data_IF_910216945573
#
_entry.id   IF_910216945573
#
_cell.length_a   1.000
_cell.length_b   1.000
_cell.length_c   1.000
_cell.angle_alpha   90.00
_cell.angle_beta   90.00
_cell.angle_gamma   90.00
#
_symmetry.space_group_name_H-M   'P 1'
#
loop_
_entity.id
_entity.type
_entity.pdbx_description
1 polymer ?
2 polymer ?
3 non-polymer ?
4 water ?
#
# COMPACT_ATOMS: atom_id res chain seq x y z
N UNK A 5 -11.89 19.50 -18.77
CA UNK A 5 -11.56 18.08 -18.85
C UNK A 5 -11.74 17.43 -17.49
N UNK A 6 -11.80 16.09 -17.47
CA UNK A 6 -11.96 15.40 -16.19
C UNK A 6 -10.80 15.66 -15.25
N UNK A 7 -11.09 15.63 -13.95
CA UNK A 7 -10.07 15.83 -12.94
C UNK A 7 -9.12 14.64 -12.92
N UNK A 8 -7.95 14.87 -12.33
CA UNK A 8 -7.00 13.79 -12.10
C UNK A 8 -7.54 12.88 -11.02
N UNK A 9 -7.41 11.56 -11.17
CA UNK A 9 -7.78 10.67 -10.06
C UNK A 9 -7.09 11.11 -8.78
N UNK A 10 -7.81 11.06 -7.68
CA UNK A 10 -7.32 11.57 -6.41
C UNK A 10 -6.54 10.54 -5.62
N UNK A 11 -6.66 9.26 -5.99
CA UNK A 11 -5.99 8.19 -5.27
C UNK A 11 -5.71 7.06 -6.25
N UNK A 12 -4.55 6.43 -6.10
CA UNK A 12 -4.15 5.28 -6.90
C UNK A 12 -3.61 4.26 -5.91
N UNK A 13 -4.18 3.05 -5.91
CA UNK A 13 -3.88 2.06 -4.89
C UNK A 13 -3.46 0.76 -5.55
N UNK A 14 -2.40 0.16 -5.01
CA UNK A 14 -1.82 -1.05 -5.56
C UNK A 14 -1.85 -2.16 -4.52
N UNK A 15 -2.23 -3.37 -4.96
CA UNK A 15 -2.26 -4.55 -4.11
C UNK A 15 -1.70 -5.72 -4.90
N UNK A 16 -0.67 -6.37 -4.37
CA UNK A 16 -0.10 -7.54 -5.02
C UNK A 16 -0.99 -8.75 -4.79
N UNK A 17 -1.29 -9.47 -5.86
CA UNK A 17 -2.06 -10.70 -5.77
C UNK A 17 -1.18 -11.93 -5.88
N UNK A 18 0.03 -11.76 -6.37
CA UNK A 18 0.97 -12.85 -6.56
C UNK A 18 2.29 -12.28 -7.04
N UNK A 19 3.25 -13.15 -7.30
CA UNK A 19 4.56 -12.65 -7.78
C UNK A 19 4.50 -11.96 -9.14
N UNK A 20 3.44 -12.19 -9.92
CA UNK A 20 3.37 -11.63 -11.27
C UNK A 20 2.07 -10.89 -11.54
N UNK A 21 1.31 -10.53 -10.50
CA UNK A 21 0.02 -9.88 -10.75
C UNK A 21 -0.33 -8.95 -9.62
N UNK A 22 -1.05 -7.88 -9.96
CA UNK A 22 -1.49 -6.95 -8.94
C UNK A 22 -2.84 -6.38 -9.32
N UNK A 23 -3.51 -5.84 -8.33
CA UNK A 23 -4.73 -5.08 -8.53
C UNK A 23 -4.40 -3.60 -8.43
N UNK A 24 -4.84 -2.84 -9.43
CA UNK A 24 -4.73 -1.39 -9.44
C UNK A 24 -6.13 -0.83 -9.24
N UNK A 25 -6.27 0.07 -8.29
CA UNK A 25 -7.55 0.72 -8.02
C UNK A 25 -7.34 2.23 -7.97
N UNK A 26 -8.41 2.97 -8.22
CA UNK A 26 -8.33 4.42 -8.17
C UNK A 26 -9.66 5.02 -7.75
N UNK A 27 -9.59 6.30 -7.38
CA UNK A 27 -10.75 7.08 -6.98
C UNK A 27 -10.80 8.35 -7.82
N UNK A 28 -12.01 8.74 -8.20
CA UNK A 28 -12.25 9.98 -8.94
C UNK A 28 -13.07 10.91 -8.06
N UNK A 29 -12.76 12.22 -8.03
CA UNK A 29 -13.53 13.10 -7.14
C UNK A 29 -15.00 13.19 -7.55
N UNK A 34 -20.24 13.48 -16.11
CA UNK A 34 -20.06 12.04 -16.32
C UNK A 34 -18.78 11.73 -17.08
N UNK A 35 -18.48 10.44 -17.25
CA UNK A 35 -17.27 10.01 -17.93
C UNK A 35 -17.59 8.89 -18.88
N UNK A 36 -16.80 8.78 -19.95
CA UNK A 36 -16.82 7.58 -20.76
C UNK A 36 -16.14 6.44 -20.01
N UNK A 37 -14.98 6.70 -19.43
CA UNK A 37 -14.29 5.67 -18.69
C UNK A 37 -12.89 6.12 -18.30
N UNK A 38 -12.00 5.15 -18.21
CA UNK A 38 -10.64 5.40 -17.78
C UNK A 38 -9.67 4.68 -18.70
N UNK A 39 -8.43 5.12 -18.66
CA UNK A 39 -7.33 4.39 -19.24
C UNK A 39 -6.31 4.10 -18.15
N UNK A 40 -5.79 2.88 -18.16
CA UNK A 40 -4.68 2.48 -17.29
C UNK A 40 -3.54 2.10 -18.21
N UNK A 41 -2.44 2.84 -18.11
CA UNK A 41 -1.25 2.59 -18.91
C UNK A 41 -0.16 2.07 -18.01
N UNK A 42 0.59 1.08 -18.47
CA UNK A 42 1.73 0.63 -17.68
C UNK A 42 2.83 0.14 -18.60
N UNK A 43 4.06 0.19 -18.10
CA UNK A 43 5.22 -0.25 -18.86
C UNK A 43 6.40 -0.34 -17.92
N UNK A 44 7.39 -1.13 -18.31
CA UNK A 44 8.63 -1.17 -17.55
C UNK A 44 9.22 0.22 -17.46
N UNK A 45 9.72 0.56 -16.27
CA UNK A 45 10.30 1.88 -16.06
C UNK A 45 11.37 2.20 -17.09
N UNK A 46 12.10 1.19 -17.56
CA UNK A 46 13.18 1.39 -18.53
C UNK A 46 12.83 0.71 -19.85
N UNK A 47 12.15 1.45 -20.72
CA UNK A 47 12.09 1.14 -22.13
C UNK A 47 11.04 0.13 -22.57
N UNK A 48 10.25 -0.42 -21.66
CA UNK A 48 9.30 -1.43 -22.04
C UNK A 48 8.20 -0.90 -22.95
N UNK A 49 7.61 -1.82 -23.71
CA UNK A 49 6.48 -1.45 -24.56
C UNK A 49 5.32 -0.98 -23.71
N UNK A 50 4.55 -0.03 -24.25
CA UNK A 50 3.46 0.60 -23.50
C UNK A 50 2.19 -0.24 -23.62
N UNK A 51 1.62 -0.60 -22.48
CA UNK A 51 0.39 -1.36 -22.40
C UNK A 51 -0.71 -0.43 -21.93
N UNK A 52 -1.81 -0.37 -22.67
CA UNK A 52 -2.93 0.49 -22.30
C UNK A 52 -4.19 -0.34 -22.14
N UNK A 53 -4.88 -0.18 -21.02
CA UNK A 53 -6.15 -0.83 -20.77
C UNK A 53 -7.24 0.24 -20.81
N UNK A 54 -8.21 0.07 -21.68
CA UNK A 54 -9.36 0.96 -21.76
C UNK A 54 -10.49 0.38 -20.93
N UNK A 55 -10.95 1.15 -19.95
CA UNK A 55 -11.96 0.72 -18.98
C UNK A 55 -13.28 1.40 -19.35
N UNK A 56 -14.29 0.65 -19.81
CA UNK A 56 -15.41 1.28 -20.51
C UNK A 56 -16.49 1.86 -19.63
N UNK A 57 -16.51 1.52 -18.35
CA UNK A 57 -17.60 1.89 -17.46
C UNK A 57 -17.06 2.78 -16.35
N UNK A 58 -17.55 4.02 -16.19
CA UNK A 58 -17.02 4.85 -15.10
C UNK A 58 -17.21 4.24 -13.72
N UNK A 59 -18.10 3.26 -13.56
CA UNK A 59 -18.31 2.66 -12.25
C UNK A 59 -17.28 1.59 -11.90
N UNK A 60 -16.46 1.15 -12.85
CA UNK A 60 -15.39 0.20 -12.57
C UNK A 60 -14.11 0.98 -12.32
N UNK A 61 -13.62 0.95 -11.08
CA UNK A 61 -12.42 1.70 -10.72
C UNK A 61 -11.33 0.78 -10.18
N UNK A 62 -11.23 -0.43 -10.72
CA UNK A 62 -10.20 -1.38 -10.33
C UNK A 62 -9.97 -2.33 -11.48
N UNK A 63 -8.73 -2.81 -11.61
CA UNK A 63 -8.41 -3.79 -12.65
C UNK A 63 -7.24 -4.64 -12.17
N UNK A 64 -7.24 -5.89 -12.59
CA UNK A 64 -6.16 -6.82 -12.29
C UNK A 64 -5.23 -6.88 -13.49
N UNK A 65 -3.93 -6.68 -13.23
CA UNK A 65 -2.88 -6.78 -14.23
C UNK A 65 -2.06 -8.03 -13.94
N UNK A 66 -1.88 -8.87 -14.95
CA UNK A 66 -1.16 -10.13 -14.79
C UNK A 66 0.04 -10.15 -15.71
N UNK A 67 0.85 -11.20 -15.55
CA UNK A 67 2.02 -11.43 -16.40
C UNK A 67 3.05 -10.32 -16.24
N UNK A 68 3.13 -9.73 -15.05
CA UNK A 68 4.21 -8.81 -14.74
C UNK A 68 5.47 -9.60 -14.42
N UNK A 69 6.61 -9.03 -14.76
CA UNK A 69 7.89 -9.68 -14.48
C UNK A 69 8.27 -9.46 -13.02
N UNK A 70 8.56 -10.51 -12.25
CA UNK A 70 8.99 -10.30 -10.86
C UNK A 70 10.24 -9.44 -10.78
N UNK A 71 10.31 -8.63 -9.73
CA UNK A 71 11.50 -7.85 -9.38
C UNK A 71 11.82 -6.80 -10.44
N UNK A 72 10.85 -6.44 -11.28
CA UNK A 72 11.01 -5.40 -12.28
C UNK A 72 10.14 -4.21 -11.93
N UNK A 73 10.66 -3.00 -12.14
CA UNK A 73 9.93 -1.79 -11.86
C UNK A 73 9.01 -1.41 -13.00
N UNK A 74 7.73 -1.16 -12.70
CA UNK A 74 6.75 -0.72 -13.66
C UNK A 74 6.22 0.65 -13.29
N UNK A 75 5.95 1.47 -14.30
CA UNK A 75 5.25 2.74 -14.14
C UNK A 75 3.80 2.52 -14.54
N UNK A 76 2.86 2.98 -13.69
CA UNK A 76 1.44 2.92 -13.96
C UNK A 76 0.88 4.34 -14.02
N UNK A 77 -0.02 4.59 -14.97
CA UNK A 77 -0.64 5.90 -15.11
C UNK A 77 -2.13 5.71 -15.35
N UNK A 78 -2.96 6.45 -14.63
CA UNK A 78 -4.41 6.32 -14.75
C UNK A 78 -4.98 7.69 -15.09
N UNK A 79 -5.84 7.74 -16.10
CA UNK A 79 -6.52 8.95 -16.53
C UNK A 79 -8.01 8.67 -16.70
N UNK A 80 -8.82 9.71 -16.58
CA UNK A 80 -10.24 9.66 -16.90
C UNK A 80 -10.49 10.36 -18.22
N UNK A 81 -11.53 9.92 -18.93
CA UNK A 81 -11.93 10.54 -20.18
C UNK A 81 -13.40 10.94 -20.12
N UNK A 82 -13.73 12.07 -20.76
CA UNK A 82 -15.09 12.54 -20.89
C UNK A 82 -15.27 13.08 -22.31
N UNK A 83 -16.39 13.79 -22.53
CA UNK A 83 -16.61 14.43 -23.81
C UNK A 83 -15.60 15.55 -24.04
N UNK A 84 -15.17 16.23 -22.98
CA UNK A 84 -14.21 17.32 -23.10
C UNK A 84 -12.77 16.84 -23.31
N UNK A 85 -12.52 15.54 -23.22
CA UNK A 85 -11.22 14.98 -23.50
C UNK A 85 -10.64 14.26 -22.30
N UNK A 86 -9.36 13.95 -22.40
CA UNK A 86 -8.66 13.22 -21.35
C UNK A 86 -8.18 14.18 -20.25
N UNK A 87 -8.33 13.75 -19.01
CA UNK A 87 -7.78 14.47 -17.89
C UNK A 87 -6.33 14.10 -17.67
N UNK A 88 -5.72 14.77 -16.70
CA UNK A 88 -4.33 14.50 -16.36
C UNK A 88 -4.22 13.18 -15.61
N UNK A 89 -3.02 12.59 -15.65
CA UNK A 89 -2.83 11.26 -15.09
C UNK A 89 -2.34 11.33 -13.65
N UNK A 90 -2.70 10.29 -12.89
CA UNK A 90 -2.04 9.98 -11.63
C UNK A 90 -1.11 8.81 -11.86
N UNK A 91 0.11 8.90 -11.35
CA UNK A 91 1.16 7.96 -11.67
C UNK A 91 1.71 7.31 -10.41
N UNK A 92 2.11 6.05 -10.53
CA UNK A 92 2.87 5.38 -9.49
C UNK A 92 3.85 4.37 -10.06
N UNK A 93 5.01 4.23 -9.42
CA UNK A 93 6.00 3.23 -9.81
C UNK A 93 5.94 2.10 -8.80
N UNK A 94 5.88 0.86 -9.28
CA UNK A 94 5.64 -0.28 -8.41
C UNK A 94 6.50 -1.45 -8.87
N UNK A 95 7.00 -2.22 -7.92
CA UNK A 95 7.70 -3.48 -8.16
C UNK A 95 7.05 -4.55 -7.31
N UNK A 96 6.91 -5.77 -7.84
CA UNK A 96 6.55 -6.93 -7.03
C UNK A 96 7.83 -7.71 -6.77
N UNK A 97 8.29 -7.74 -5.53
CA UNK A 97 9.54 -8.41 -5.17
C UNK A 97 9.26 -9.82 -4.67
N UNK A 98 10.09 -10.77 -5.12
CA UNK A 98 10.00 -12.16 -4.65
C UNK A 98 11.37 -12.81 -4.82
N UNK A 99 11.56 -13.93 -4.12
CA UNK A 99 12.85 -14.62 -4.12
C UNK A 99 13.25 -15.04 -5.52
N UNK A 100 14.55 -14.95 -5.80
CA UNK A 100 15.10 -15.34 -7.10
C UNK A 100 15.38 -16.84 -7.11
N UNK A 105 12.26 -16.95 7.66
CA UNK A 105 12.23 -17.28 9.09
C UNK A 105 11.09 -16.59 9.84
N UNK A 106 10.33 -15.76 9.12
CA UNK A 106 9.17 -15.11 9.71
C UNK A 106 7.96 -16.04 9.67
N UNK A 107 6.96 -15.73 10.50
CA UNK A 107 5.73 -16.50 10.56
C UNK A 107 5.14 -16.62 9.15
N UNK A 108 5.05 -17.85 8.58
CA UNK A 108 4.69 -17.98 7.15
C UNK A 108 3.30 -17.47 6.76
N UNK A 109 3.12 -16.15 6.67
CA UNK A 109 1.83 -15.63 6.25
C UNK A 109 1.59 -15.96 4.77
N UNK A 110 0.39 -16.42 4.40
CA UNK A 110 0.06 -16.53 2.97
C UNK A 110 0.31 -15.21 2.26
N UNK A 111 0.96 -15.28 1.11
CA UNK A 111 1.40 -14.09 0.42
C UNK A 111 2.68 -13.49 0.94
N UNK A 112 3.33 -14.13 1.92
CA UNK A 112 4.59 -13.61 2.44
C UNK A 112 5.73 -13.74 1.44
N UNK A 113 5.59 -14.60 0.44
CA UNK A 113 6.64 -14.84 -0.53
C UNK A 113 6.79 -13.70 -1.54
N UNK A 114 5.90 -12.71 -1.50
CA UNK A 114 6.00 -11.58 -2.43
C UNK A 114 5.54 -10.33 -1.71
N UNK A 115 6.13 -9.20 -2.08
CA UNK A 115 5.79 -7.91 -1.49
C UNK A 115 5.77 -6.84 -2.57
N UNK A 116 4.94 -5.83 -2.35
CA UNK A 116 4.96 -4.64 -3.17
C UNK A 116 6.01 -3.67 -2.65
N UNK A 117 6.67 -2.97 -3.55
CA UNK A 117 7.58 -1.90 -3.15
C UNK A 117 7.45 -0.72 -4.11
N UNK A 118 7.68 0.48 -3.59
CA UNK A 118 7.92 1.65 -4.41
C UNK A 118 9.00 2.47 -3.73
N UNK A 119 9.80 3.23 -4.48
CA UNK A 119 11.00 3.85 -3.88
C UNK A 119 10.70 4.73 -2.67
N UNK A 120 9.59 5.47 -2.67
CA UNK A 120 9.34 6.45 -1.62
C UNK A 120 8.41 5.95 -0.54
N UNK A 121 7.94 4.70 -0.63
CA UNK A 121 7.04 4.19 0.40
C UNK A 121 7.85 3.47 1.49
N UNK A 122 7.32 3.44 2.71
CA UNK A 122 7.93 2.60 3.74
C UNK A 122 8.00 1.16 3.25
N UNK A 123 8.94 0.39 3.81
CA UNK A 123 9.06 -1.00 3.47
C UNK A 123 7.87 -1.79 3.94
N UNK A 124 7.81 -3.06 3.56
CA UNK A 124 6.69 -3.92 3.95
C UNK A 124 6.48 -3.91 5.46
N UNK A 125 5.22 -3.98 5.86
CA UNK A 125 4.87 -3.96 7.28
C UNK A 125 5.06 -5.33 7.90
N UNK A 126 5.78 -5.36 9.01
CA UNK A 126 6.06 -6.59 9.77
C UNK A 126 5.45 -6.42 11.15
N UNK A 127 4.55 -7.33 11.51
CA UNK A 127 3.79 -7.23 12.75
C UNK A 127 4.19 -8.34 13.70
N UNK A 128 4.30 -8.00 14.98
CA UNK A 128 4.51 -8.98 16.04
C UNK A 128 3.39 -8.80 17.06
N UNK A 129 2.58 -9.85 17.24
CA UNK A 129 1.55 -9.82 18.27
C UNK A 129 2.20 -10.10 19.61
N UNK A 130 2.25 -9.09 20.48
CA UNK A 130 2.90 -9.22 21.78
C UNK A 130 1.97 -9.77 22.84
N UNK A 131 0.68 -9.53 22.71
CA UNK A 131 -0.30 -9.98 23.69
C UNK A 131 -1.68 -9.87 23.04
N UNK A 132 -2.74 -10.31 23.71
CA UNK A 132 -4.08 -10.19 23.11
C UNK A 132 -4.49 -8.76 22.79
N UNK A 133 -3.89 -7.76 23.45
CA UNK A 133 -4.29 -6.37 23.26
C UNK A 133 -3.16 -5.47 22.79
N UNK A 134 -2.04 -6.02 22.33
CA UNK A 134 -0.92 -5.17 21.94
C UNK A 134 -0.09 -5.85 20.86
N UNK A 135 0.54 -5.02 20.04
CA UNK A 135 1.41 -5.51 18.98
C UNK A 135 2.53 -4.51 18.75
N UNK A 136 3.55 -4.96 18.03
CA UNK A 136 4.58 -4.11 17.48
C UNK A 136 4.47 -4.11 15.96
N UNK A 137 4.71 -2.95 15.37
CA UNK A 137 4.79 -2.79 13.93
C UNK A 137 6.19 -2.26 13.59
N UNK A 138 6.80 -2.82 12.54
CA UNK A 138 8.11 -2.37 12.11
C UNK A 138 8.14 -2.28 10.59
N UNK A 139 8.97 -1.38 10.08
CA UNK A 139 9.06 -1.16 8.64
C UNK A 139 10.43 -0.59 8.30
N UNK A 140 10.89 -0.94 7.10
CA UNK A 140 12.15 -0.44 6.59
C UNK A 140 11.99 0.98 6.06
N UNK A 141 13.06 1.74 6.17
CA UNK A 141 13.09 3.10 5.64
C UNK A 141 12.81 3.07 4.14
N UNK A 142 12.07 4.06 3.60
CA UNK A 142 11.96 4.16 2.14
C UNK A 142 13.34 4.19 1.49
N UNK A 143 13.47 3.46 0.39
CA UNK A 143 14.77 3.38 -0.26
C UNK A 143 15.16 4.72 -0.89
N UNK A 144 14.19 5.45 -1.43
CA UNK A 144 14.45 6.76 -2.04
C UNK A 144 13.36 7.74 -1.63
N UNK A 145 13.46 8.30 -0.43
CA UNK A 145 12.49 9.33 -0.03
C UNK A 145 12.69 10.60 -0.85
N UNK A 146 11.60 11.33 -1.03
CA UNK A 146 11.67 12.66 -1.64
C UNK A 146 12.03 13.64 -0.54
N UNK A 147 13.32 13.96 -0.44
CA UNK A 147 13.84 14.73 0.67
C UNK A 147 14.20 13.86 1.85
N UNK A 148 14.86 14.46 2.82
CA UNK A 148 15.28 13.72 4.00
C UNK A 148 14.07 13.39 4.88
N UNK A 149 14.15 12.25 5.54
CA UNK A 149 13.03 11.75 6.34
C UNK A 149 13.08 12.42 7.70
N UNK A 150 11.94 12.96 8.13
CA UNK A 150 11.80 13.62 9.42
C UNK A 150 11.16 12.66 10.41
N UNK A 151 10.33 11.75 9.91
CA UNK A 151 9.63 10.82 10.76
C UNK A 151 8.54 10.11 9.99
N UNK A 152 7.66 9.44 10.73
CA UNK A 152 6.58 8.68 10.15
C UNK A 152 5.29 8.99 10.89
N UNK A 153 4.20 8.97 10.13
CA UNK A 153 2.85 8.99 10.68
C UNK A 153 2.27 7.59 10.56
N UNK A 154 1.83 7.04 11.70
CA UNK A 154 1.21 5.72 11.75
C UNK A 154 -0.19 5.92 12.31
N UNK A 155 -1.19 5.44 11.58
CA UNK A 155 -2.59 5.53 12.01
C UNK A 155 -3.14 4.14 12.25
N UNK A 156 -3.98 4.02 13.27
CA UNK A 156 -4.63 2.76 13.66
C UNK A 156 -6.11 3.05 13.87
N UNK A 157 -6.97 2.26 13.26
CA UNK A 157 -8.40 2.43 13.45
C UNK A 157 -9.10 1.11 13.26
N UNK A 158 -10.27 0.97 13.87
CA UNK A 158 -11.06 -0.24 13.65
C UNK A 158 -11.40 -0.34 12.17
N UNK A 159 -11.15 -1.51 11.59
CA UNK A 159 -11.31 -1.67 10.15
C UNK A 159 -12.77 -1.61 9.73
N UNK A 160 -13.69 -2.03 10.60
CA UNK A 160 -15.11 -2.04 10.28
C UNK A 160 -15.76 -0.68 10.51
N UNK A 161 -14.97 0.38 10.61
CA UNK A 161 -15.49 1.73 10.69
C UNK A 161 -16.12 2.04 12.03
N UNK A 162 -16.61 3.27 12.14
CA UNK A 162 -17.29 3.72 13.34
C UNK A 162 -16.46 4.63 14.20
N UNK A 163 -15.48 4.07 14.91
CA UNK A 163 -14.73 4.81 15.89
C UNK A 163 -13.67 5.70 15.27
N UNK A 164 -12.98 6.43 16.12
CA UNK A 164 -11.92 7.33 15.65
C UNK A 164 -10.63 6.59 15.34
N UNK A 165 -9.72 7.31 14.70
CA UNK A 165 -8.38 6.82 14.44
C UNK A 165 -7.43 7.31 15.51
N UNK A 166 -6.38 6.53 15.76
CA UNK A 166 -5.29 6.93 16.63
C UNK A 166 -4.05 7.14 15.78
N UNK A 167 -3.44 8.31 15.91
CA UNK A 167 -2.32 8.72 15.07
C UNK A 167 -1.07 8.85 15.92
N UNK A 168 -0.05 8.04 15.60
CA UNK A 168 1.24 8.07 16.25
C UNK A 168 2.26 8.78 15.38
N UNK A 169 3.09 9.63 15.99
CA UNK A 169 4.19 10.29 15.30
C UNK A 169 5.49 9.63 15.74
N UNK A 170 6.16 8.96 14.81
CA UNK A 170 7.42 8.29 15.05
C UNK A 170 8.53 9.17 14.49
N UNK A 171 9.31 9.79 15.37
CA UNK A 171 10.32 10.74 14.95
C UNK A 171 11.64 10.03 14.67
N UNK A 172 12.40 10.60 13.75
CA UNK A 172 13.72 10.11 13.44
C UNK A 172 13.75 9.36 12.11
N UNK A 173 14.97 9.01 11.71
CA UNK A 173 15.23 8.39 10.41
C UNK A 173 16.09 7.14 10.59
N UNK A 174 15.56 6.18 11.35
CA UNK A 174 16.28 4.94 11.57
C UNK A 174 16.14 4.02 10.36
N UNK A 175 17.16 3.20 10.07
CA UNK A 175 17.01 2.23 8.97
C UNK A 175 15.79 1.35 9.13
N UNK A 176 15.53 0.91 10.36
CA UNK A 176 14.32 0.21 10.73
C UNK A 176 13.62 1.01 11.81
N UNK A 177 12.32 1.23 11.63
CA UNK A 177 11.50 1.94 12.60
C UNK A 177 10.50 0.98 13.20
N UNK A 178 10.16 1.19 14.47
CA UNK A 178 9.27 0.30 15.20
C UNK A 178 8.33 1.11 16.08
N UNK A 179 7.12 0.59 16.26
CA UNK A 179 6.10 1.22 17.08
C UNK A 179 5.32 0.14 17.82
N UNK A 180 5.22 0.28 19.15
CA UNK A 180 4.35 -0.57 19.95
C UNK A 180 2.98 0.08 20.06
N UNK A 181 1.94 -0.70 19.79
CA UNK A 181 0.57 -0.19 19.77
C UNK A 181 -0.24 -0.90 20.84
N UNK A 182 -0.68 -0.20 21.88
CA UNK A 182 -1.42 -0.86 22.96
C UNK A 182 -2.92 -0.65 22.85
N UNK A 183 -3.68 -1.24 23.78
CA UNK A 183 -5.09 -0.93 23.90
C UNK A 183 -5.96 -1.43 22.76
N UNK A 184 -5.57 -2.55 22.14
CA UNK A 184 -6.33 -3.10 21.04
C UNK A 184 -7.36 -4.09 21.60
N UNK A 185 -8.64 -3.85 21.30
CA UNK A 185 -9.68 -4.77 21.71
C UNK A 185 -9.43 -6.15 21.11
N UNK A 186 -9.77 -7.18 21.87
CA UNK A 186 -9.40 -8.53 21.50
C UNK A 186 -10.20 -9.02 20.28
N UNK A 187 -9.49 -9.62 19.33
CA UNK A 187 -10.09 -10.29 18.17
C UNK A 187 -10.74 -9.31 17.19
N UNK A 188 -10.41 -8.03 17.28
CA UNK A 188 -11.03 -6.98 16.46
C UNK A 188 -10.06 -6.62 15.33
N UNK A 189 -10.51 -6.57 14.07
CA UNK A 189 -9.61 -6.16 13.00
C UNK A 189 -9.32 -4.67 13.04
N UNK A 190 -8.05 -4.33 12.84
CA UNK A 190 -7.55 -2.96 12.86
C UNK A 190 -6.82 -2.66 11.57
N UNK A 191 -7.08 -1.48 11.02
CA UNK A 191 -6.42 -1.00 9.81
C UNK A 191 -5.27 -0.08 10.21
N UNK A 192 -4.08 -0.39 9.70
CA UNK A 192 -2.89 0.41 9.96
C UNK A 192 -2.45 1.09 8.69
N UNK A 193 -1.99 2.33 8.82
CA UNK A 193 -1.42 3.08 7.71
C UNK A 193 -0.10 3.66 8.17
N UNK A 194 0.93 3.56 7.33
CA UNK A 194 2.25 4.12 7.60
C UNK A 194 2.65 4.99 6.41
N UNK A 195 3.06 6.23 6.69
CA UNK A 195 3.65 7.04 5.64
C UNK A 195 4.80 7.88 6.19
N UNK A 196 5.79 8.09 5.34
CA UNK A 196 6.94 8.88 5.70
C UNK A 196 6.60 10.36 5.61
N UNK A 197 7.07 11.13 6.59
CA UNK A 197 7.06 12.59 6.52
C UNK A 197 8.50 13.01 6.20
N UNK A 198 8.67 13.70 5.07
CA UNK A 198 9.97 14.17 4.64
C UNK A 198 9.95 15.69 4.60
N UNK A 199 11.13 16.27 4.37
CA UNK A 199 11.24 17.72 4.26
C UNK A 199 10.48 18.26 3.05
N UNK A 200 10.04 17.39 2.13
CA UNK A 200 9.24 17.82 0.99
C UNK A 200 7.76 17.52 1.17
N UNK A 201 7.38 16.72 2.17
CA UNK A 201 5.99 16.44 2.43
C UNK A 201 5.75 15.01 2.89
N UNK A 202 4.59 14.46 2.53
CA UNK A 202 4.24 13.09 2.89
C UNK A 202 4.42 12.19 1.68
N UNK A 203 4.99 11.00 1.90
CA UNK A 203 5.16 10.04 0.85
C UNK A 203 3.94 9.15 0.69
N UNK A 204 4.04 8.17 -0.20
CA UNK A 204 2.97 7.18 -0.36
C UNK A 204 2.69 6.43 0.94
N UNK A 205 1.45 5.97 1.08
CA UNK A 205 1.02 5.27 2.28
C UNK A 205 1.10 3.77 2.05
N UNK A 206 1.51 3.04 3.09
CA UNK A 206 1.40 1.58 3.13
C UNK A 206 0.34 1.22 4.15
N UNK A 207 -0.62 0.39 3.75
CA UNK A 207 -1.80 0.11 4.56
C UNK A 207 -2.01 -1.39 4.65
N UNK A 208 -2.47 -1.86 5.81
CA UNK A 208 -2.83 -3.25 5.95
C UNK A 208 -3.75 -3.44 7.13
N UNK A 209 -4.50 -4.53 7.11
CA UNK A 209 -5.46 -4.85 8.16
C UNK A 209 -4.98 -6.10 8.89
N UNK A 210 -5.01 -6.06 10.22
CA UNK A 210 -4.61 -7.18 11.04
C UNK A 210 -5.69 -7.49 12.06
N UNK A 211 -5.61 -8.70 12.62
CA UNK A 211 -6.44 -9.11 13.74
C UNK A 211 -5.58 -9.99 14.63
N UNK A 212 -5.52 -9.68 15.92
CA UNK A 212 -4.73 -10.46 16.87
C UNK A 212 -5.57 -11.66 17.31
N UNK A 213 -5.03 -12.85 17.10
CA UNK A 213 -5.61 -14.09 17.60
C UNK A 213 -4.77 -14.63 18.74
N UNK A 214 -5.44 -14.95 19.86
N UNK B 2 -12.17 -6.80 1.52
CA UNK B 2 -11.23 -6.54 2.58
C UNK B 2 -10.38 -7.76 2.88
N UNK B 3 -9.10 -7.55 3.17
CA UNK B 3 -8.15 -8.60 3.52
C UNK B 3 -7.67 -8.37 4.94
N UNK B 4 -7.91 -9.33 5.82
CA UNK B 4 -7.45 -9.29 7.20
C UNK B 4 -6.34 -10.31 7.38
N UNK B 5 -5.23 -9.88 7.96
CA UNK B 5 -4.11 -10.76 8.26
C UNK B 5 -4.17 -11.12 9.74
N UNK B 6 -4.37 -12.40 10.02
CA UNK B 6 -4.42 -12.85 11.40
C UNK B 6 -3.01 -12.92 11.96
N UNK B 7 -2.85 -12.44 13.18
CA UNK B 7 -1.57 -12.50 13.89
C UNK B 7 -1.74 -13.39 15.11
N UNK B 8 -0.79 -14.30 15.30
CA UNK B 8 -0.79 -15.21 16.42
C UNK B 8 0.16 -14.70 17.50
N UNK B 9 -0.35 -14.58 18.72
CA UNK B 9 0.52 -14.21 19.84
C UNK B 9 1.62 -15.24 19.95
N UNK B 10 2.87 -14.79 19.99
CA UNK B 10 4.09 -15.57 20.20
C UNK B 10 4.62 -16.21 18.92
N UNK B 11 4.02 -15.98 17.75
CA UNK B 11 4.61 -16.47 16.50
C UNK B 11 5.78 -15.60 16.03
N UNK B 12 5.94 -14.41 16.60
CA UNK B 12 7.03 -13.54 16.22
C UNK B 12 6.69 -12.69 15.02
N UNK B 13 7.72 -12.02 14.47
CA UNK B 13 7.47 -11.07 13.38
C UNK B 13 6.83 -11.75 12.18
N UNK B 14 5.80 -11.11 11.66
CA UNK B 14 4.98 -11.66 10.57
C UNK B 14 4.88 -10.60 9.48
N UNK B 15 5.38 -10.93 8.29
CA UNK B 15 5.25 -10.05 7.15
C UNK B 15 3.84 -10.16 6.60
N UNK B 16 3.13 -9.05 6.49
CA UNK B 16 1.78 -9.09 5.95
C UNK B 16 1.79 -8.50 4.54
N UNK B 17 0.74 -8.81 3.78
CA UNK B 17 0.53 -8.15 2.50
C UNK B 17 -0.16 -6.82 2.74
N UNK B 18 0.44 -5.75 2.25
CA UNK B 18 -0.06 -4.40 2.44
C UNK B 18 -0.15 -3.71 1.10
N UNK B 19 -1.11 -2.81 0.99
CA UNK B 19 -1.32 -2.00 -0.20
C UNK B 19 -0.45 -0.74 -0.13
N UNK B 20 -0.17 -0.18 -1.29
CA UNK B 20 0.52 1.10 -1.40
C UNK B 20 -0.43 2.06 -2.10
N UNK B 21 -0.63 3.24 -1.51
CA UNK B 21 -1.59 4.20 -2.04
C UNK B 21 -0.93 5.54 -2.28
N UNK B 22 -1.13 6.09 -3.47
CA UNK B 22 -0.63 7.40 -3.86
C UNK B 22 -1.80 8.38 -3.81
N UNK B 23 -1.60 9.52 -3.16
CA UNK B 23 -2.68 10.49 -3.02
C UNK B 23 -3.31 10.45 -1.64
N UNK B 24 -4.62 10.71 -1.56
CA UNK B 24 -5.32 10.76 -0.28
C UNK B 24 -6.68 10.10 -0.40
N UNK B 25 -7.07 9.38 0.65
CA UNK B 25 -8.36 8.69 0.67
C UNK B 25 -9.50 9.66 0.95
X LIG C 1 -4.59 2.13 19.58
X LIG C 1 -3.65 2.30 20.65
X LIG C 1 -6.02 2.13 20.12
X LIG C 1 -6.30 3.38 20.75
X LIG C 1 -7.02 1.85 19.00
X LIG C 1 -6.61 2.52 17.80
X LIG C 1 -4.40 1.19 19.06
X LIG C 1 -4.48 2.93 18.85
X LIG C 1 -2.75 2.21 20.30
X LIG C 1 -6.11 1.31 20.86
X LIG C 1 -6.22 4.08 20.10
X LIG C 1 -8.00 2.21 19.30
X LIG C 1 -7.08 0.78 18.82
X LIG C 1 -7.18 2.24 17.06
X LIG D 1 6.08 -3.81 -20.74
X LIG D 1 6.92 -2.70 -20.44
X LIG D 1 6.80 -5.12 -20.47
X LIG D 1 5.96 -6.02 -19.76
X LIG D 1 7.26 -5.74 -21.79
X LIG D 1 8.00 -4.79 -22.54
X LIG D 1 5.77 -3.77 -21.79
X LIG D 1 5.18 -3.76 -20.12
X LIG D 1 6.53 -1.88 -20.79
X LIG D 1 7.69 -4.90 -19.86
X LIG D 1 5.35 -6.46 -20.37
X LIG D 1 6.38 -6.06 -22.36
X LIG D 1 7.87 -6.62 -21.59
X LIG D 1 8.31 -5.19 -23.37
#
# INVERSE_FOLDING_TARGET
GSHMVPDTPTRLVFSALGPTSLRVSWQEPRCERPLQGYSVEYQLLNGGELHRLNIPNPAQTSVVVEDLLPNHSYVFRVRAQSQEGWGREREGVITIESQVHPQSPLCPLPGSAFTLSTPSAPGPLVFTALSPDSLQLSWERPRRPNGDIVGYLVTCEMAQGGGPATAFRVDGDSPESRLTVPGLSENVPYKFKVQARTTEGFGPEREGIIRIES
DSNENLLLVHCGPTLINSCISFGSESFDGH
GOL C1 O1 C2 O2 C3 O3 H11 H12 HO1 H2 HO2 H31 H32 HO3
GOL C1 O1 C2 O2 C3 O3 H11 H12 HO1 H2 HO2 H31 H32 HO3
#
